data_IF_388866599555
#
_entry.id   IF_388866599555
#
_cell.length_a   1.000
_cell.length_b   1.000
_cell.length_c   1.000
_cell.angle_alpha   90.00
_cell.angle_beta   90.00
_cell.angle_gamma   90.00
#
_symmetry.space_group_name_H-M   'P 1'
#
loop_
_entity.id
_entity.type
_entity.pdbx_description
1 polymer ?
#
# COMPACT_ATOMS: atom_id res chain seq x y z
N UNK A 1 5.15 -21.72 -5.72
CA UNK A 1 4.90 -20.51 -5.73
C UNK A 1 5.88 -19.18 -7.13
N UNK A 2 5.49 -18.86 -8.07
CA UNK A 2 6.63 -17.75 -8.73
C UNK A 2 6.53 -16.88 -8.32
N UNK A 3 8.36 -16.20 -8.05
CA UNK A 3 8.20 -14.93 -7.73
C UNK A 3 8.17 -13.59 -8.72
N UNK A 4 7.50 -12.72 -8.20
CA UNK A 4 7.22 -11.31 -8.68
C UNK A 4 8.68 -10.88 -9.50
N UNK A 5 8.41 -10.28 -10.41
CA UNK A 5 9.44 -9.73 -11.53
C UNK A 5 9.42 -7.93 -10.97
N UNK A 6 10.50 -7.63 -10.81
CA UNK A 6 10.89 -5.72 -10.46
C UNK A 6 10.26 -5.11 -11.93
N UNK A 7 9.58 -4.32 -11.95
CA UNK A 7 8.92 -3.33 -12.77
C UNK A 7 10.21 -2.53 -13.20
N UNK A 8 10.68 -2.66 -14.40
CA UNK A 8 11.56 -1.78 -15.18
C UNK A 8 11.36 -0.12 -15.49
N UNK A 9 12.35 0.92 -15.07
CA UNK A 9 11.77 2.26 -15.32
C UNK A 9 11.25 2.36 -16.71
N UNK A 10 11.28 1.92 -17.81
CA UNK A 10 10.43 1.56 -18.55
C UNK A 10 9.01 1.37 -18.94
N UNK A 11 8.83 0.24 -17.99
CA UNK A 11 7.28 -0.40 -18.07
C UNK A 11 6.79 0.92 -17.28
N UNK A 12 7.33 1.34 -15.75
CA UNK A 12 6.83 2.34 -15.11
C UNK A 12 6.80 3.91 -15.89
N UNK A 13 7.69 3.72 -16.91
CA UNK A 13 6.99 5.14 -17.57
C UNK A 13 5.86 4.96 -18.90
N UNK A 14 5.88 3.54 -19.29
CA UNK A 14 4.56 3.31 -20.23
C UNK A 14 3.32 4.04 -19.85
N UNK A 15 3.31 3.19 -17.96
CA UNK A 15 2.50 3.75 -17.68
C UNK A 15 1.95 5.08 -17.01
N UNK A 16 2.81 5.86 -16.75
CA UNK A 16 2.54 6.79 -16.53
C UNK A 16 1.79 8.10 -18.22
N UNK A 17 2.58 7.44 -18.69
CA UNK A 17 2.03 7.52 -20.52
C UNK A 17 0.06 7.11 -20.33
N UNK A 18 0.07 6.60 -20.13
CA UNK A 18 -1.25 6.16 -20.67
C UNK A 18 -1.93 6.16 -19.50
N UNK A 19 -1.88 6.71 -18.63
CA UNK A 19 -2.90 7.01 -17.33
C UNK A 19 -3.05 8.70 -17.31
N UNK A 20 -2.16 9.45 -18.06
CA UNK A 20 -2.01 10.76 -18.51
C UNK A 20 -3.09 11.21 -19.54
N UNK A 21 -2.96 9.22 -20.57
CA UNK A 21 -3.77 9.96 -21.80
C UNK A 21 -5.31 9.28 -21.26
N UNK A 22 -5.69 9.23 -20.32
CA UNK A 22 -6.93 9.14 -19.92
C UNK A 22 -7.60 7.45 -19.28
N UNK A 23 -6.87 6.48 -20.34
CA UNK A 23 -7.18 5.15 -20.14
C UNK A 23 -7.08 4.79 -18.16
N UNK A 24 -8.12 3.25 -18.42
CA UNK A 24 -8.73 3.16 -17.31
C UNK A 24 -7.88 1.95 -17.28
N UNK A 25 -7.40 1.69 -15.80
CA UNK A 25 -7.05 0.60 -15.00
C UNK A 25 -6.65 -0.13 -15.93
N UNK A 26 -7.47 -1.16 -16.14
CA UNK A 26 -7.58 -2.26 -17.05
C UNK A 26 -7.35 -2.35 -18.62
N UNK A 27 -7.40 -1.21 -19.33
CA UNK A 27 -6.67 -0.80 -20.53
C UNK A 27 -5.57 -0.90 -20.34
N UNK A 28 -4.94 0.02 -19.59
CA UNK A 28 -3.35 0.09 -19.17
C UNK A 28 -2.82 -1.51 -18.62
N UNK A 29 -3.63 -2.39 -18.05
CA UNK A 29 -3.33 -3.81 -17.67
C UNK A 29 -3.22 -4.53 -18.61
N UNK A 30 -3.91 -4.33 -19.61
CA UNK A 30 -4.36 -5.30 -21.03
C UNK A 30 -2.92 -4.62 -21.91
N UNK A 31 -2.66 -3.41 -22.19
CA UNK A 31 -2.03 -2.63 -23.05
C UNK A 31 -0.53 -3.31 -22.16
N UNK A 32 -0.24 -3.56 -21.11
CA UNK A 32 1.05 -3.40 -20.54
C UNK A 32 1.26 -4.94 -19.98
N UNK A 33 0.24 -5.77 -20.41
CA UNK A 33 0.03 -7.30 -20.12
C UNK A 33 0.11 -7.34 -18.72
N UNK A 34 -0.42 -8.53 -18.53
CA UNK A 34 -0.62 -9.54 -16.92
C UNK A 34 0.41 -9.11 -15.67
N UNK A 35 -0.05 -8.26 -14.86
CA UNK A 35 0.18 -7.47 -13.56
C UNK A 35 0.76 -8.75 -12.28
N UNK A 36 1.63 -9.67 -12.96
CA UNK A 36 1.51 -11.16 -12.23
C UNK A 36 2.21 -10.45 -10.60
N UNK A 37 1.22 -9.67 -10.05
CA UNK A 37 1.64 -9.53 -8.64
C UNK A 37 0.27 -8.77 -7.45
N UNK A 38 0.56 -9.09 -6.58
CA UNK A 38 -0.26 -8.64 -5.10
C UNK A 38 0.32 -7.43 -4.55
N UNK A 39 -0.37 -5.88 -4.41
CA UNK A 39 0.66 -5.39 -3.30
C UNK A 39 -0.18 -5.26 -2.12
N UNK A 40 1.18 -5.43 -0.86
CA UNK A 40 0.69 -5.38 -0.20
C UNK A 40 0.66 -3.74 0.52
N UNK A 41 -0.41 -2.94 1.36
CA UNK A 41 -0.33 -1.62 1.54
C UNK A 41 -1.05 -1.99 3.26
N UNK A 42 -0.73 -0.98 4.27
CA UNK A 42 -0.82 -1.00 5.69
C UNK A 42 -1.22 0.72 5.62
N UNK A 43 -2.23 1.05 6.55
CA UNK A 43 -2.73 1.94 7.29
C UNK A 43 -3.78 1.71 8.07
N UNK A 44 -3.74 2.85 9.03
CA UNK A 44 -5.12 2.92 10.44
C UNK A 44 -6.03 3.71 9.75
N UNK A 45 -7.47 3.53 10.17
CA UNK A 45 -8.20 4.65 10.04
C UNK A 45 -8.92 4.52 11.11
N UNK A 46 -9.87 6.00 11.91
CA UNK A 46 -11.32 5.71 12.63
C UNK A 46 -12.42 6.83 11.77
N UNK A 47 -13.27 6.95 12.53
CA UNK A 47 -14.62 7.91 12.58
C UNK A 47 -13.84 9.45 12.09
N UNK A 48 -12.97 9.73 12.60
CA UNK A 48 -11.83 11.04 12.78
C UNK A 48 -11.07 11.15 11.41
N UNK A 49 -10.43 10.08 11.19
CA UNK A 49 -9.62 10.38 10.06
C UNK A 49 -8.37 9.31 9.33
N UNK A 50 -8.35 9.11 8.25
CA UNK A 50 -7.59 8.20 8.08
C UNK A 50 -5.76 8.70 8.03
N UNK A 51 -5.03 7.89 8.68
CA UNK A 51 -3.47 8.31 7.97
C UNK A 51 -2.74 7.76 6.38
N UNK A 52 -1.88 8.05 5.92
CA UNK A 52 -1.61 8.26 5.21
C UNK A 52 -1.10 6.67 4.86
N UNK A 53 -1.14 5.98 3.67
CA UNK A 53 -1.07 4.44 2.98
C UNK A 53 0.48 4.11 2.74
N UNK A 54 0.87 3.22 3.46
CA UNK A 54 2.12 2.88 3.45
C UNK A 54 2.21 1.40 2.90
N UNK A 55 3.46 1.37 1.84
CA UNK A 55 3.42 0.25 0.56
C UNK A 55 4.15 -0.77 1.72
N UNK A 56 3.77 -1.79 1.52
CA UNK A 56 4.56 -2.92 2.42
C UNK A 56 5.50 -3.94 1.33
N UNK A 57 6.63 -4.12 1.61
CA UNK A 57 7.04 -5.08 0.48
C UNK A 57 7.66 -6.51 0.96
N UNK A 58 7.53 -7.12 0.16
CA UNK A 58 7.59 -8.67 0.56
C UNK A 58 6.99 -9.19 1.80
N UNK A 59 7.16 -9.93 2.54
CA UNK A 59 6.78 -10.53 4.03
C UNK A 59 6.22 -9.76 4.90
N UNK A 60 5.64 -9.28 5.63
CA UNK A 60 5.10 -8.65 6.87
C UNK A 60 5.90 -9.47 8.22
N UNK A 61 6.99 -9.30 8.52
CA UNK A 61 7.42 -10.53 9.93
C UNK A 61 7.18 -9.11 10.99
N UNK A 62 7.64 -9.55 12.19
CA UNK A 62 6.79 -9.15 13.20
C UNK A 62 7.95 -7.57 13.20
N UNK A 63 9.23 -8.07 13.20
CA UNK A 63 10.66 -6.49 13.13
C UNK A 63 9.97 -5.90 12.24
N UNK A 64 9.65 -6.20 10.87
CA UNK A 64 9.42 -5.14 9.87
C UNK A 64 7.52 -4.77 10.36
N UNK A 65 7.20 -5.75 10.84
CA UNK A 65 5.87 -4.52 11.64
C UNK A 65 6.01 -3.44 12.83
N UNK A 66 7.01 -3.79 13.13
CA UNK A 66 7.43 -2.71 14.73
C UNK A 66 7.99 -1.28 13.66
N UNK A 67 9.22 -1.32 12.68
CA UNK A 67 9.51 -0.65 11.98
C UNK A 67 8.26 0.57 11.08
N UNK A 68 7.23 -0.59 10.79
CA UNK A 68 6.33 -0.13 10.29
C UNK A 68 5.57 1.03 10.92
N UNK A 69 5.95 0.28 11.78
CA UNK A 69 4.36 1.48 12.73
C UNK A 69 5.73 2.64 13.13
N UNK A 70 6.66 2.41 13.31
CA UNK A 70 7.54 3.61 13.52
C UNK A 70 7.41 4.46 12.30
N UNK A 71 7.74 4.18 10.83
CA UNK A 71 8.27 4.87 9.94
C UNK A 71 6.64 5.06 9.33
N UNK A 72 5.33 5.00 9.84
CA UNK A 72 4.24 5.96 9.95
C UNK A 72 3.95 6.60 10.87
N UNK A 73 4.83 6.76 11.86
CA UNK A 73 4.59 7.42 12.84
C UNK A 73 3.50 7.40 14.10
N UNK A 74 2.93 6.22 14.02
CA UNK A 74 1.93 5.80 14.48
C UNK A 74 1.80 6.35 15.96
N UNK A 75 2.62 6.45 16.75
CA UNK A 75 2.19 7.10 18.46
C UNK A 75 2.26 8.80 18.15
N UNK A 76 2.79 9.09 17.17
CA UNK A 76 2.41 10.70 16.83
C UNK A 76 1.21 11.33 16.30
N UNK A 77 0.95 10.40 15.17
CA UNK A 77 -0.61 10.47 14.09
C UNK A 77 -1.60 10.23 14.97
N UNK A 78 -1.42 9.68 15.69
CA UNK A 78 -2.52 8.84 16.49
C UNK A 78 -3.07 9.81 17.53
N UNK A 79 -2.62 10.49 18.41
CA UNK A 79 -2.92 11.52 19.16
C UNK A 79 -3.84 13.02 18.39
N UNK A 80 -2.79 13.38 17.29
CA UNK A 80 -3.30 14.12 16.26
C UNK A 80 -4.64 13.76 15.96
N UNK A 81 -4.62 12.55 15.00
CA UNK A 81 -6.14 12.50 14.54
C UNK A 81 -6.96 11.86 15.29
N UNK A 82 -7.13 11.45 16.23
CA UNK A 82 -7.46 10.18 17.36
C UNK A 82 -7.88 10.73 18.67
N UNK A 83 -7.16 11.60 18.83
CA UNK A 83 -7.04 12.21 20.90
C UNK A 83 -6.48 11.58 21.11
N UNK A 84 -5.91 12.02 22.68
CA UNK A 84 -5.00 11.24 23.38
C UNK A 84 -5.56 10.16 23.78
N UNK A 85 -6.25 9.98 23.98
CA UNK A 85 -7.05 8.63 24.51
C UNK A 85 -7.08 7.59 23.45
N UNK A 86 -6.49 7.79 22.62
CA UNK A 86 -6.94 6.56 21.24
C UNK A 86 -6.65 5.22 21.36
N UNK A 87 -7.55 3.89 20.44
CA UNK A 87 -6.41 2.78 21.05
C UNK A 87 -6.79 2.35 19.98
N UNK A 88 -5.41 1.63 19.68
CA UNK A 88 -5.38 0.94 18.59
C UNK A 88 -5.80 -0.27 18.20
N UNK A 89 -6.25 -0.77 17.57
CA UNK A 89 -6.94 -2.41 17.31
C UNK A 89 -6.20 -2.52 15.63
N UNK A 90 -5.71 -3.34 15.65
CA UNK A 90 -5.44 -4.65 14.75
C UNK A 90 -6.42 -5.75 14.34
N UNK A 91 -6.14 -6.16 13.30
CA UNK A 91 -7.22 -7.20 12.90
C UNK A 91 -6.48 -8.35 12.17
N UNK A 92 -6.18 -9.30 12.52
CA UNK A 92 -5.32 -10.84 11.83
C UNK A 92 -5.43 -10.51 10.40
N UNK A 93 -6.51 -9.67 9.54
CA UNK A 93 -6.69 -9.66 8.11
C UNK A 93 -5.39 -8.76 7.42
N UNK A 94 -4.68 -9.33 6.80
CA UNK A 94 -4.02 -8.73 6.08
C UNK A 94 -4.35 -8.69 4.53
N UNK A 95 -4.46 -7.36 3.60
CA UNK A 95 -5.56 -7.28 2.63
C UNK A 95 -4.64 -7.25 2.07
N UNK A 96 -4.13 -8.13 0.89
CA UNK A 96 -3.29 -7.75 -0.30
C UNK A 96 -4.04 -7.55 -1.31
N UNK A 97 -4.21 -6.45 -1.72
CA UNK A 97 -5.21 -5.96 -3.04
C UNK A 97 -4.81 -6.39 -4.40
N UNK A 98 -5.13 -7.49 -5.06
CA UNK A 98 -4.91 -7.81 -6.21
C UNK A 98 -5.64 -6.35 -7.07
N UNK A 99 -4.07 -5.84 -7.88
CA UNK A 99 -4.58 -5.33 -9.05
C UNK A 99 -5.39 -5.61 -10.18
#
# INVERSE_FOLDING_TARGET
MAKAKKLTVFERGRIVELHKRGLSQRAIAAEVGPWRGAIMIWGAFSFNGTMELQVVQGRQTAAGYVEMLQRASLMTEGPRLWGNDWVFSRTTLQFTMPV
#
